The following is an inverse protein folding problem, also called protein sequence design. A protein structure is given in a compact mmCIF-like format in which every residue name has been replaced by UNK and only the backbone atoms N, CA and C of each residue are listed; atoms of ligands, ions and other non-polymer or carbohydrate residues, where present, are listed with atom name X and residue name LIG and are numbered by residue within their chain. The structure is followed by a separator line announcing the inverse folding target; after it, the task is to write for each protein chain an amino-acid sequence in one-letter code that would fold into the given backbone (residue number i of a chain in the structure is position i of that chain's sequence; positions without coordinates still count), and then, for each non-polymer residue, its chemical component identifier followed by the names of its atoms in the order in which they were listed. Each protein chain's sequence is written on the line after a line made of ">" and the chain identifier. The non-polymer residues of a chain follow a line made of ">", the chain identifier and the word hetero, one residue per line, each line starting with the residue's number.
data_IF_916934493182
#
_entry.id   IF_916934493182
#
_cell.length_a   1.000
_cell.length_b   1.000
_cell.length_c   1.000
_cell.angle_alpha   90.00
_cell.angle_beta   90.00
_cell.angle_gamma   90.00
#
_symmetry.space_group_name_H-M   'P 1'
#
loop_
_entity.id
_entity.type
_entity.pdbx_description
1 polymer ?
#
# COMPACT_ATOMS: atom_id res chain seq x y z
N UNK A 1 4.65 -16.81 -2.58
CA UNK A 1 4.11 -17.39 -1.82
C UNK A 1 5.47 -17.72 -1.29
N UNK A 2 5.45 -17.76 0.04
CA UNK A 2 5.85 -18.96 0.86
C UNK A 2 5.27 -19.40 1.49
N UNK A 3 4.48 -20.35 2.18
CA UNK A 3 3.90 -20.50 3.11
C UNK A 3 4.28 -20.52 4.73
N UNK A 4 5.79 -21.29 4.23
CA UNK A 4 7.35 -21.05 4.97
C UNK A 4 7.13 -19.76 5.86
N UNK A 5 6.99 -18.45 5.12
CA UNK A 5 7.20 -17.11 6.01
C UNK A 5 5.80 -16.89 6.60
N UNK A 6 4.95 -17.33 6.37
CA UNK A 6 3.70 -17.01 7.27
C UNK A 6 3.65 -18.01 8.75
N UNK A 7 4.15 -19.24 8.29
CA UNK A 7 4.88 -19.91 9.37
C UNK A 7 5.30 -19.23 10.49
N UNK A 8 6.70 -18.83 9.97
CA UNK A 8 8.41 -17.77 10.42
C UNK A 8 7.44 -16.89 11.50
N UNK A 9 6.25 -16.52 11.16
CA UNK A 9 5.67 -15.10 11.48
C UNK A 9 4.93 -15.32 12.53
N UNK A 10 4.24 -16.61 12.68
CA UNK A 10 3.23 -17.00 13.68
C UNK A 10 4.39 -17.53 14.64
N UNK A 11 5.19 -18.29 14.32
CA UNK A 11 6.05 -18.65 15.72
C UNK A 11 6.58 -17.29 16.61
N UNK A 12 7.48 -15.92 15.82
CA UNK A 12 7.42 -14.77 16.47
C UNK A 12 6.35 -14.13 17.37
N UNK A 13 5.29 -14.04 16.67
CA UNK A 13 3.93 -13.67 17.42
C UNK A 13 3.75 -14.38 18.65
N UNK A 14 4.15 -16.00 18.41
CA UNK A 14 3.93 -16.66 19.71
C UNK A 14 5.12 -16.36 21.01
N UNK A 15 6.08 -15.93 20.24
CA UNK A 15 6.95 -15.71 21.33
C UNK A 15 7.03 -13.93 22.11
N UNK A 16 5.99 -13.20 21.38
CA UNK A 16 5.91 -11.96 21.75
C UNK A 16 4.45 -11.89 22.85
N UNK A 17 3.95 -12.98 22.64
CA UNK A 17 2.49 -13.09 23.24
C UNK A 17 3.11 -13.48 24.88
N UNK A 18 4.16 -14.35 24.66
CA UNK A 18 4.97 -15.03 26.01
C UNK A 18 5.34 -13.87 26.36
N UNK A 19 6.22 -12.86 25.84
CA UNK A 19 6.57 -12.03 26.71
C UNK A 19 5.80 -11.23 26.98
N UNK A 20 4.69 -10.81 26.22
CA UNK A 20 3.75 -9.96 26.97
C UNK A 20 3.08 -10.19 28.66
N UNK A 21 2.72 -11.24 28.32
CA UNK A 21 2.43 -12.27 29.66
C UNK A 21 3.54 -12.14 30.66
N UNK A 22 4.45 -12.35 30.04
CA UNK A 22 5.62 -12.32 31.64
C UNK A 22 5.98 -10.89 32.04
N UNK A 23 5.58 -9.59 31.32
CA UNK A 23 5.71 -8.47 31.69
C UNK A 23 4.39 -7.97 32.00
N UNK A 24 3.38 -9.17 31.83
CA UNK A 24 2.29 -7.80 32.82
C UNK A 24 2.30 -8.23 34.21
N UNK A 25 2.33 -7.05 34.75
CA UNK A 25 2.14 -7.50 36.38
C UNK A 25 0.64 -7.73 36.95
N UNK A 26 0.81 -9.27 36.88
CA UNK A 26 -0.41 -10.16 37.10
C UNK A 26 -1.47 -9.65 38.66
N UNK A 27 -0.65 -9.02 38.66
CA UNK A 27 -1.56 -8.45 40.64
C UNK A 27 -2.10 -7.71 40.41
N UNK A 28 -1.92 -6.56 39.21
CA UNK A 28 -2.30 -5.10 39.26
C UNK A 28 -3.77 -5.32 37.60
N UNK A 29 -4.96 -5.63 38.30
CA UNK A 29 -6.28 -5.53 37.37
C UNK A 29 -6.39 -4.92 36.15
N UNK A 30 -6.03 -3.35 36.35
CA UNK A 30 -6.33 -2.54 35.36
C UNK A 30 -5.18 -2.77 33.87
N UNK A 31 -3.50 -3.01 34.72
CA UNK A 31 -2.76 -3.95 33.28
C UNK A 31 -3.14 -5.54 32.65
N UNK A 32 -3.76 -5.93 33.07
CA UNK A 32 -4.98 -7.45 33.05
C UNK A 32 -5.46 -6.72 31.66
N UNK A 33 -7.02 -5.86 32.08
CA UNK A 33 -7.54 -4.83 31.37
C UNK A 33 -7.18 -4.39 30.40
N UNK A 34 -6.11 -3.75 30.40
CA UNK A 34 -5.47 -3.34 29.31
C UNK A 34 -4.72 -3.63 28.32
N UNK A 35 -4.32 -4.89 28.65
CA UNK A 35 -3.68 -6.07 28.27
C UNK A 35 -4.76 -6.46 26.93
N UNK A 36 -5.72 -7.44 27.80
CA UNK A 36 -7.06 -7.70 27.36
C UNK A 36 -7.52 -7.18 26.09
N UNK A 37 -8.10 -5.57 26.25
CA UNK A 37 -8.38 -4.92 25.38
C UNK A 37 -7.38 -4.84 24.08
N UNK A 38 -6.10 -4.86 24.43
CA UNK A 38 -6.09 -4.49 23.29
C UNK A 38 -5.48 -6.13 21.98
N UNK A 39 -5.81 -7.10 22.89
CA UNK A 39 -5.49 -8.34 22.33
C UNK A 39 -7.19 -8.69 21.54
N UNK A 40 -7.90 -8.10 22.02
CA UNK A 40 -9.60 -8.34 21.34
C UNK A 40 -9.43 -7.62 20.40
N UNK A 41 -9.09 -6.62 19.95
CA UNK A 41 -8.88 -5.13 19.41
C UNK A 41 -7.93 -5.96 17.84
N UNK A 42 -7.22 -6.55 18.47
CA UNK A 42 -6.09 -7.11 17.62
C UNK A 42 -6.76 -8.39 17.03
N UNK A 43 -7.58 -9.23 17.71
CA UNK A 43 -8.26 -10.08 17.28
C UNK A 43 -9.32 -9.80 16.24
N UNK A 44 -10.39 -9.14 16.99
CA UNK A 44 -11.61 -8.49 16.28
C UNK A 44 -10.84 -7.87 14.75
N UNK A 45 -10.00 -7.47 14.12
CA UNK A 45 -9.22 -7.00 12.79
C UNK A 45 -8.60 -8.08 12.42
N UNK A 46 -8.32 -9.00 12.93
CA UNK A 46 -7.77 -9.68 12.38
C UNK A 46 -8.56 -10.71 11.71
N UNK A 47 -9.68 -11.60 12.71
CA UNK A 47 -11.00 -11.85 12.22
C UNK A 47 -11.77 -11.68 11.01
N UNK A 48 -11.90 -9.84 10.84
CA UNK A 48 -12.38 -9.30 9.41
C UNK A 48 -11.65 -9.70 8.27
N UNK A 49 -10.05 -9.28 8.97
CA UNK A 49 -9.24 -9.47 7.53
C UNK A 49 -9.68 -10.61 7.04
N UNK A 50 -9.50 -11.81 7.63
CA UNK A 50 -9.40 -13.08 7.47
C UNK A 50 -10.73 -13.65 6.74
N UNK A 51 -12.19 -12.94 7.24
CA UNK A 51 -13.22 -13.56 6.95
C UNK A 51 -14.10 -13.21 5.23
N UNK A 52 -12.77 -11.71 4.80
CA UNK A 52 -13.51 -11.41 3.37
C UNK A 52 -12.13 -12.11 2.56
N UNK A 53 -12.52 -12.51 1.23
CA UNK A 53 -11.68 -13.80 0.52
C UNK A 53 -10.42 -13.24 0.28
N UNK A 54 -9.17 -14.08 0.34
CA UNK A 54 -7.99 -14.18 0.44
C UNK A 54 -7.92 -13.23 -1.46
N UNK A 55 -6.96 -12.61 -1.22
CA UNK A 55 -6.50 -12.05 -2.66
C UNK A 55 -6.10 -13.34 -3.88
N UNK A 56 -6.16 -14.40 -3.58
CA UNK A 56 -5.81 -15.66 -3.78
C UNK A 56 -7.21 -16.25 -4.69
N UNK A 57 -7.31 -16.51 -6.24
CA UNK A 57 -8.08 -16.99 -6.44
C UNK A 57 -8.50 -18.65 -6.08
N UNK A 58 -7.19 -19.71 -5.92
CA UNK A 58 -8.10 -20.88 -5.14
C UNK A 58 -8.61 -20.44 -3.49
N UNK A 59 -9.50 -21.01 -3.43
CA UNK A 59 -10.59 -21.33 -1.92
C UNK A 59 -9.77 -22.30 -1.89
N UNK A 60 -9.42 -22.43 -0.20
CA UNK A 60 -9.07 -23.68 0.37
C UNK A 60 -9.82 -24.64 0.31
N UNK A 61 -9.18 -26.01 0.58
CA UNK A 61 -10.33 -27.50 0.57
C UNK A 61 -11.65 -27.37 1.08
N UNK A 62 -12.18 -27.80 0.85
CA UNK A 62 -13.41 -28.05 2.36
C UNK A 62 -13.32 -27.96 3.51
N UNK A 63 -12.80 -29.37 3.77
CA UNK A 63 -12.19 -29.39 5.13
C UNK A 63 -10.96 -28.07 5.63
N UNK A 64 -10.30 -27.21 5.07
CA UNK A 64 -10.08 -26.18 5.29
C UNK A 64 -11.04 -24.52 5.40
N UNK A 65 -11.81 -24.86 4.63
CA UNK A 65 -12.89 -23.97 4.66
C UNK A 65 -13.68 -23.91 5.95
N UNK A 66 -14.11 -25.36 6.18
CA UNK A 66 -14.66 -25.36 7.40
C UNK A 66 -13.96 -25.21 8.63
N UNK A 67 -13.00 -25.21 8.77
CA UNK A 67 -12.14 -25.65 9.90
C UNK A 67 -11.77 -23.56 9.85
N UNK A 68 -11.95 -23.06 8.92
CA UNK A 68 -11.29 -21.13 8.95
C UNK A 68 -12.90 -20.58 9.31
N UNK A 69 -14.00 -21.20 8.81
CA UNK A 69 -15.07 -20.36 9.26
C UNK A 69 -15.60 -20.94 10.90
N UNK A 70 -15.45 -22.28 11.61
CA UNK A 70 -15.05 -22.34 12.72
C UNK A 70 -14.40 -21.42 14.05
N UNK A 71 -13.43 -20.84 13.03
CA UNK A 71 -12.78 -19.79 13.91
C UNK A 71 -12.63 -18.63 13.31
N UNK A 72 -14.07 -18.35 12.42
CA UNK A 72 -13.96 -16.70 12.61
C UNK A 72 -15.69 -16.33 13.06
N UNK A 73 -16.51 -17.55 12.93
CA UNK A 73 -17.80 -17.31 13.41
C UNK A 73 -17.47 -16.74 14.92
N UNK A 74 -18.10 -15.85 15.42
CA UNK A 74 -18.40 -15.40 16.93
C UNK A 74 -18.57 -16.09 17.63
N UNK A 75 -18.63 -16.87 18.79
CA UNK A 75 -19.67 -17.35 19.73
C UNK A 75 -20.66 -17.61 19.35
N UNK A 76 -20.98 -18.21 18.28
CA UNK A 76 -22.55 -18.06 18.71
C UNK A 76 -23.30 -19.34 19.10
N UNK A 77 -23.02 -20.67 19.43
CA UNK A 77 -23.25 -21.59 19.84
C UNK A 77 -22.36 -21.93 21.33
N UNK A 78 -21.95 -21.50 21.56
CA UNK A 78 -21.67 -21.40 23.37
C UNK A 78 -22.24 -20.96 24.03
N UNK A 79 -23.83 -21.54 24.25
CA UNK A 79 -24.92 -20.57 25.11
C UNK A 79 -24.14 -20.01 26.11
N UNK A 80 -23.79 -19.16 26.81
CA UNK A 80 -22.96 -18.87 27.84
C UNK A 80 -23.42 -19.50 28.96
N UNK A 81 -22.64 -20.59 29.17
CA UNK A 81 -22.64 -21.24 30.65
C UNK A 81 -22.14 -19.82 31.63
N UNK A 82 -23.00 -19.07 32.31
CA UNK A 82 -22.59 -18.37 33.28
C UNK A 82 -21.48 -18.71 34.04
N UNK A 83 -20.18 -17.50 34.26
CA UNK A 83 -19.10 -18.15 35.45
C UNK A 83 -19.96 -18.74 36.46
N UNK A 84 -19.20 -19.78 37.21
CA UNK A 84 -19.14 -19.98 38.39
C UNK A 84 -19.91 -18.75 39.37
N UNK A 85 -20.81 -19.06 40.05
CA UNK A 85 -20.76 -17.74 40.93
C UNK A 85 -20.06 -17.83 42.23
N UNK A 86 -19.30 -18.88 42.15
CA UNK A 86 -17.74 -19.17 43.51
C UNK A 86 -16.76 -18.46 42.52
N UNK A 87 -15.91 -17.42 43.07
CA UNK A 87 -14.92 -16.69 42.29
C UNK A 87 -13.50 -17.64 42.47
N UNK A 88 -13.87 -19.00 43.04
CA UNK A 88 -12.50 -19.95 43.12
C UNK A 88 -12.69 -21.22 42.67
N UNK A 89 -14.15 -21.54 41.62
CA UNK A 89 -14.60 -22.20 40.67
C UNK A 89 -14.26 -21.58 39.23
N UNK A 90 -14.87 -19.69 39.06
CA UNK A 90 -14.45 -19.07 38.04
C UNK A 90 -12.70 -19.23 37.91
N UNK A 91 -12.17 -19.09 38.87
CA UNK A 91 -10.73 -19.28 38.42
C UNK A 91 -9.90 -20.32 37.65
N UNK A 92 -10.69 -21.49 38.82
CA UNK A 92 -10.34 -22.71 38.02
C UNK A 92 -10.84 -22.83 36.94
N UNK A 93 -11.57 -23.04 36.32
CA UNK A 93 -12.66 -22.54 34.97
C UNK A 93 -11.73 -21.81 34.41
N UNK A 94 -11.55 -20.41 34.70
CA UNK A 94 -10.75 -19.85 33.42
C UNK A 94 -9.41 -20.16 33.41
N UNK A 95 -8.68 -21.20 34.87
CA UNK A 95 -7.24 -21.62 34.11
C UNK A 95 -7.46 -22.95 33.20
N UNK A 96 -8.28 -23.62 32.86
CA UNK A 96 -9.00 -24.61 32.86
C UNK A 96 -9.14 -24.32 30.97
N UNK A 97 -9.73 -22.98 30.53
CA UNK A 97 -9.84 -23.04 29.56
C UNK A 97 -9.11 -22.17 28.84
N UNK A 98 -7.80 -21.75 30.15
CA UNK A 98 -6.23 -21.03 29.23
C UNK A 98 -5.55 -22.01 28.98
N UNK A 99 -5.80 -23.54 29.69
CA UNK A 99 -4.98 -24.47 29.52
C UNK A 99 -5.47 -25.10 27.72
N UNK A 100 -6.36 -25.17 27.66
CA UNK A 100 -7.49 -25.88 26.35
C UNK A 100 -7.22 -24.84 25.12
N UNK A 101 -7.17 -23.89 25.44
CA UNK A 101 -6.54 -22.69 24.70
C UNK A 101 -5.46 -22.46 23.98
N UNK A 102 -4.34 -23.10 24.82
CA UNK A 102 -2.82 -23.26 24.32
C UNK A 102 -2.20 -24.43 23.76
N UNK A 103 -3.22 -25.51 24.46
CA UNK A 103 -3.28 -26.94 23.26
C UNK A 103 -4.11 -26.92 22.08
N UNK A 104 -5.05 -26.19 21.86
CA UNK A 104 -5.63 -25.59 20.64
C UNK A 104 -4.71 -25.09 20.12
N UNK A 105 -3.90 -24.25 20.41
CA UNK A 105 -2.75 -23.50 20.20
C UNK A 105 -1.80 -23.77 19.02
N UNK A 106 -1.27 -25.19 20.05
CA UNK A 106 -0.37 -26.18 19.43
C UNK A 106 -0.43 -26.74 18.50
N UNK A 107 -1.67 -27.64 18.45
CA UNK A 107 -1.82 -28.29 17.20
C UNK A 107 -2.27 -27.82 16.08
N UNK A 108 -3.19 -26.30 16.22
CA UNK A 108 -3.31 -25.92 15.33
C UNK A 108 -1.64 -25.22 14.54
N UNK A 109 -0.39 -25.06 14.64
CA UNK A 109 0.88 -24.73 15.10
C UNK A 109 1.51 -25.45 14.20
N UNK A 110 1.37 -27.35 14.80
CA UNK A 110 1.48 -28.22 14.19
C UNK A 110 0.90 -28.87 12.25
N UNK A 111 -0.76 -28.54 12.35
CA UNK A 111 -1.21 -28.78 11.18
C UNK A 111 -0.96 -27.55 10.55
N UNK A 112 -0.08 -26.33 10.82
CA UNK A 112 -0.07 -24.74 9.66
C UNK A 112 1.42 -26.06 9.31
N UNK A 113 2.41 -26.01 9.97
CA UNK A 113 3.44 -26.43 9.70
C UNK A 113 3.71 -27.85 8.52
N UNK A 114 2.51 -28.91 8.90
CA UNK A 114 2.16 -30.04 8.00
C UNK A 114 1.44 -29.15 6.40
N UNK A 115 0.55 -28.72 6.38
CA UNK A 115 -0.27 -27.83 5.72
C UNK A 115 1.39 -27.08 4.96
N UNK A 116 2.18 -26.43 5.38
CA UNK A 116 3.24 -25.63 4.72
C UNK A 116 4.25 -27.01 3.61
N UNK A 117 4.76 -27.83 4.42
CA UNK A 117 5.53 -28.59 4.09
C UNK A 117 3.93 -29.62 2.70
N UNK A 118 3.12 -29.85 2.82
CA UNK A 118 2.35 -30.37 1.53
C UNK A 118 2.40 -29.43 0.36
N UNK A 119 1.92 -27.49 0.98
CA UNK A 119 2.03 -27.21 -0.37
C UNK A 119 3.16 -27.10 -1.10
N UNK A 120 4.54 -27.18 -0.09
CA UNK A 120 5.68 -26.90 -1.22
C UNK A 120 5.95 -28.62 -1.69
N UNK A 121 5.17 -29.84 -1.22
CA UNK A 121 5.57 -30.98 -2.13
C UNK A 121 4.68 -30.94 -3.29
N UNK A 122 3.22 -30.43 -2.88
CA UNK A 122 2.76 -30.30 -4.51
C UNK A 122 3.51 -28.98 -5.56
N UNK A 123 3.58 -28.52 -5.07
CA UNK A 123 4.54 -27.34 -5.55
C UNK A 123 5.77 -28.29 -6.86
N UNK A 124 6.54 -28.63 -5.79
CA UNK A 124 7.82 -29.14 -6.44
C UNK A 124 7.05 -30.58 -7.88
N UNK A 125 5.86 -31.16 -7.22
CA UNK A 125 5.40 -32.04 -7.87
C UNK A 125 4.85 -31.72 -9.41
N UNK A 126 4.42 -30.04 -9.04
CA UNK A 126 3.24 -29.86 -10.27
C UNK A 126 4.87 -28.84 -11.41
N UNK A 127 5.90 -28.64 -10.89
CA UNK A 127 6.65 -27.85 -12.13
C UNK A 127 6.28 -27.15 -12.29
N UNK A 128 7.50 -26.11 -12.41
CA UNK A 128 7.51 -24.44 -13.04
C UNK A 128 6.68 -23.81 -13.86
N UNK A 129 5.65 -24.20 -14.25
CA UNK A 129 4.71 -23.62 -15.62
C UNK A 129 4.10 -22.34 -14.95
N UNK A 130 3.60 -21.73 -15.93
CA UNK A 130 2.82 -20.03 -15.88
C UNK A 130 1.84 -20.37 -15.74
N UNK A 131 0.95 -21.80 -15.63
CA UNK A 131 -0.60 -21.95 -15.73
C UNK A 131 0.07 -22.66 -14.45
N UNK A 132 0.98 -23.36 -13.52
CA UNK A 132 0.86 -23.45 -12.31
C UNK A 132 0.89 -22.15 -11.14
N UNK A 133 1.39 -21.56 -11.85
CA UNK A 133 2.35 -19.91 -11.17
C UNK A 133 0.79 -19.13 -11.36
N UNK A 134 0.15 -19.28 -12.32
CA UNK A 134 -1.24 -18.35 -12.58
C UNK A 134 -2.54 -19.46 -11.44
N UNK A 135 -2.27 -20.42 -11.30
CA UNK A 135 -3.47 -21.54 -10.43
C UNK A 135 -2.46 -20.91 -8.84
N UNK A 136 -1.48 -21.14 -8.62
CA UNK A 136 -1.25 -21.33 -7.17
C UNK A 136 -1.16 -19.43 -6.54
N UNK A 137 -0.89 -18.22 -7.28
CA UNK A 137 -0.97 -17.21 -7.04
C UNK A 137 -2.34 -16.38 -7.65
N UNK A 138 -3.18 -17.59 -8.20
CA UNK A 138 -4.57 -17.23 -8.25
C UNK A 138 -4.75 -15.74 -9.06
N UNK A 139 -4.17 -15.41 -10.86
CA UNK A 139 -3.99 -14.71 -11.50
C UNK A 139 -4.98 -15.56 -12.84
N UNK A 140 -5.63 -15.22 -13.34
CA UNK A 140 -6.00 -15.52 -14.90
C UNK A 140 -4.71 -15.46 -16.09
N UNK A 141 -4.33 -16.89 -16.70
CA UNK A 141 -3.32 -16.57 -17.41
C UNK A 141 -3.81 -15.92 -18.99
N UNK A 142 -2.92 -14.86 -19.39
CA UNK A 142 -3.44 -14.02 -20.56
C UNK A 142 -3.40 -15.50 -21.88
N UNK A 143 -4.75 -15.26 -22.42
CA UNK A 143 -4.52 -16.53 -23.84
C UNK A 143 -3.90 -15.41 -24.51
N UNK A 144 -3.20 -15.86 -25.81
CA UNK A 144 -2.75 -15.77 -27.07
C UNK A 144 -1.45 -15.32 -27.07
N UNK A 145 -0.87 -15.00 -28.12
CA UNK A 145 0.41 -13.76 -27.90
C UNK A 145 0.78 -13.12 -26.67
N UNK A 146 1.64 -13.54 -25.73
CA UNK A 146 1.75 -12.22 -24.98
C UNK A 146 1.73 -11.19 -24.70
N UNK A 147 3.00 -10.19 -25.59
CA UNK A 147 3.37 -9.21 -25.66
C UNK A 147 1.61 -8.26 -25.77
N UNK A 148 1.46 -8.98 -26.89
CA UNK A 148 -0.16 -8.60 -27.44
C UNK A 148 -1.68 -8.87 -26.40
N UNK A 149 -1.74 -9.72 -25.98
CA UNK A 149 -2.70 -9.54 -24.34
C UNK A 149 -1.99 -9.10 -23.18
N UNK A 150 -1.10 -8.78 -22.97
CA UNK A 150 -0.43 -7.73 -21.73
C UNK A 150 -0.90 -6.38 -22.38
N UNK A 151 -0.71 -6.20 -23.67
CA UNK A 151 -0.65 -5.05 -23.97
C UNK A 151 -2.36 -4.01 -23.98
N UNK A 152 -3.24 -4.96 -24.22
CA UNK A 152 -4.65 -5.04 -24.32
C UNK A 152 -4.91 -5.30 -22.83
N UNK A 153 -4.75 -5.86 -21.88
CA UNK A 153 -5.10 -5.92 -20.61
C UNK A 153 -4.57 -4.42 -19.97
N UNK A 154 -3.66 -4.20 -20.31
CA UNK A 154 -2.76 -2.28 -19.70
C UNK A 154 -3.66 -1.22 -20.77
N UNK A 155 -3.73 -1.33 -21.49
CA UNK A 155 -4.75 -0.43 -22.03
C UNK A 155 -6.16 -0.76 -21.73
N UNK A 156 -6.87 -1.62 -22.01
CA UNK A 156 -8.22 -1.12 -20.90
C UNK A 156 -7.93 -1.34 -19.72
N UNK A 157 -6.69 -1.31 -19.08
CA UNK A 157 -6.41 -0.80 -17.30
C UNK A 157 -6.85 0.31 -17.12
N UNK A 158 -6.12 1.13 -18.22
CA UNK A 158 -5.64 2.88 -18.55
C UNK A 158 -7.05 3.35 -18.78
N UNK A 159 -7.82 2.98 -19.07
CA UNK A 159 -8.84 3.47 -20.33
C UNK A 159 -10.26 3.31 -18.36
N UNK A 160 -10.23 2.40 -17.95
CA UNK A 160 -10.91 2.02 -16.58
C UNK A 160 -10.73 2.87 -15.80
N UNK A 161 -9.06 3.16 -15.58
CA UNK A 161 -8.65 4.22 -13.95
C UNK A 161 -8.94 5.84 -14.95
N UNK A 162 -8.67 6.13 -15.74
CA UNK A 162 -9.04 7.25 -16.33
C UNK A 162 -10.56 7.60 -16.35
N UNK A 163 -11.30 6.85 -17.00
CA UNK A 163 -12.64 6.86 -16.66
C UNK A 163 -13.11 7.13 -14.85
N UNK A 164 -12.11 6.21 -14.14
CA UNK A 164 -12.81 6.40 -12.94
C UNK A 164 -12.44 7.76 -12.07
N UNK A 165 -10.84 7.64 -12.82
CA UNK A 165 -10.65 9.73 -12.02
C UNK A 165 -11.94 10.93 -12.75
N UNK A 166 -12.59 11.20 -13.88
CA UNK A 166 -12.64 11.75 -14.69
C UNK A 166 -14.11 11.81 -14.60
N UNK A 167 -14.69 10.63 -14.10
CA UNK A 167 -15.99 10.35 -13.73
C UNK A 167 -17.22 9.48 -12.73
N UNK A 168 -16.07 8.99 -11.95
CA UNK A 168 -16.79 8.56 -11.05
C UNK A 168 -16.91 9.54 -9.15
N UNK A 169 -17.94 9.66 -8.94
CA UNK A 169 -18.09 9.99 -7.90
C UNK A 169 -18.24 9.65 -6.51
N UNK A 170 -17.85 10.52 -5.49
CA UNK A 170 -17.62 11.57 -5.07
C UNK A 170 -15.71 11.53 -6.04
N UNK A 171 -15.77 13.07 -6.69
CA UNK A 171 -14.27 13.30 -7.38
C UNK A 171 -12.97 13.97 -6.58
N UNK A 172 -12.87 13.08 -5.61
CA UNK A 172 -12.20 12.90 -4.40
C UNK A 172 -10.21 13.18 -4.98
N UNK A 173 -10.32 12.22 -5.94
CA UNK A 173 -8.80 11.87 -6.81
C UNK A 173 -8.81 13.49 -7.64
N UNK A 174 -9.71 14.18 -8.25
CA UNK A 174 -9.71 15.27 -9.24
C UNK A 174 -9.21 16.02 -8.26
N UNK A 175 -10.26 16.15 -7.20
CA UNK A 175 -10.15 17.32 -6.11
C UNK A 175 -8.75 17.60 -5.46
N UNK A 176 -8.08 16.29 -5.13
CA UNK A 176 -6.68 16.03 -4.29
C UNK A 176 -5.88 16.51 -5.64
N UNK A 177 -6.11 16.35 -7.28
CA UNK A 177 -5.05 16.81 -8.02
C UNK A 177 -4.98 18.00 -8.30
N UNK A 178 -6.22 19.04 -8.09
CA UNK A 178 -6.53 20.27 -8.20
C UNK A 178 -6.11 21.08 -7.32
N UNK A 179 -6.37 20.40 -5.66
CA UNK A 179 -5.32 21.33 -4.19
C UNK A 179 -4.07 21.19 -4.57
N UNK A 180 -3.41 20.37 -5.28
CA UNK A 180 -1.86 19.99 -5.14
C UNK A 180 -1.45 20.72 -5.78
N UNK A 181 -1.94 20.93 -7.22
CA UNK A 181 -1.75 21.83 -8.20
C UNK A 181 -1.97 23.03 -7.72
N UNK A 182 -2.88 23.58 -7.15
CA UNK A 182 -3.24 24.85 -6.74
C UNK A 182 -1.97 25.49 -5.73
N UNK A 183 -1.53 24.27 -4.76
CA UNK A 183 -0.79 24.70 -4.16
C UNK A 183 0.86 25.02 -4.70
N UNK A 184 1.30 24.23 -5.83
CA UNK A 184 2.35 24.26 -6.66
C UNK A 184 2.47 25.57 -7.38
N UNK A 185 1.12 25.91 -7.97
CA UNK A 185 0.87 27.45 -8.24
C UNK A 185 1.03 28.37 -7.36
N UNK A 186 0.76 28.28 -6.56
CA UNK A 186 0.66 29.19 -5.52
C UNK A 186 2.02 29.51 -4.87
N UNK A 187 2.97 28.28 -4.48
CA UNK A 187 4.26 28.40 -4.47
C UNK A 187 5.28 29.12 -5.43
N UNK A 188 4.64 28.78 -6.30
CA UNK A 188 5.50 29.74 -7.82
C UNK A 188 4.92 31.21 -7.55
N UNK A 189 3.68 31.36 -7.38
CA UNK A 189 3.19 32.55 -7.32
C UNK A 189 4.07 33.75 -6.40
N UNK A 190 4.13 33.03 -5.05
CA UNK A 190 4.76 33.34 -4.24
C UNK A 190 6.59 33.95 -4.27
N UNK A 191 7.19 32.93 -4.91
CA UNK A 191 8.70 33.11 -5.25
C UNK A 191 8.45 34.85 -6.63
N UNK A 192 7.71 34.53 -7.32
CA UNK A 192 7.53 35.28 -8.22
C UNK A 192 7.26 37.08 -7.80
N UNK A 193 6.72 36.88 -6.98
CA UNK A 193 6.58 38.18 -5.51
C UNK A 193 7.29 38.83 -4.89
N UNK A 194 7.80 37.48 -4.40
CA UNK A 194 9.36 37.75 -3.39
C UNK A 194 10.72 37.88 -3.65
N UNK A 195 10.98 36.77 -3.91
CA UNK A 195 12.34 36.02 -4.45
C UNK A 195 12.89 36.11 -6.19
N UNK A 196 12.61 36.63 -6.76
CA UNK A 196 12.66 36.86 -8.38
C UNK A 196 13.93 37.41 -8.99
N UNK A 197 14.27 38.14 -7.95
CA UNK A 197 15.29 38.65 -8.64
C UNK A 197 16.68 37.78 -8.28
N UNK A 198 16.91 37.56 -6.99
CA UNK A 198 18.04 36.27 -6.71
C UNK A 198 17.77 34.84 -7.61
N UNK A 199 16.44 34.30 -7.54
CA UNK A 199 16.25 32.88 -7.93
C UNK A 199 15.83 32.69 -9.30
N UNK A 200 16.15 34.12 -10.32
CA UNK A 200 15.78 34.05 -11.27
C UNK A 200 16.56 32.93 -12.41
N UNK A 201 17.92 32.99 -11.95
CA UNK A 201 18.58 31.57 -12.78
C UNK A 201 18.15 30.36 -12.25
N UNK A 202 17.25 29.78 -11.48
CA UNK A 202 16.86 28.52 -11.04
C UNK A 202 15.22 28.59 -11.30
N UNK A 203 14.63 29.37 -11.88
CA UNK A 203 13.44 28.99 -12.23
C UNK A 203 13.12 27.85 -12.73
N UNK A 204 13.83 27.15 -13.91
CA UNK A 204 13.36 25.52 -14.56
C UNK A 204 13.62 24.49 -13.44
N UNK A 205 14.22 25.21 -12.27
CA UNK A 205 14.51 24.03 -11.06
C UNK A 205 13.27 23.92 -10.23
N UNK A 206 12.60 25.58 -9.69
CA UNK A 206 11.90 25.74 -8.72
C UNK A 206 10.45 25.40 -9.22
N UNK A 207 10.10 25.29 -10.97
CA UNK A 207 8.86 25.09 -11.17
C UNK A 207 9.04 23.27 -10.82
N UNK A 208 10.42 22.65 -11.53
CA UNK A 208 10.65 21.42 -11.18
C UNK A 208 10.56 21.03 -9.62
N UNK A 209 10.73 21.46 -8.68
CA UNK A 209 10.16 21.38 -7.01
C UNK A 209 9.08 21.64 -6.57
N UNK A 210 7.98 22.47 -7.16
CA UNK A 210 7.03 23.30 -7.28
C UNK A 210 6.19 21.69 -7.49
N UNK A 211 6.66 21.34 -8.74
CA UNK A 211 5.46 20.58 -9.22
C UNK A 211 5.92 18.58 -8.40
N UNK A 212 7.22 18.88 -7.68
CA UNK A 212 7.66 17.69 -7.45
C UNK A 212 7.36 17.59 -6.12
N UNK A 213 6.38 18.93 -5.51
CA UNK A 213 5.57 19.20 -4.20
C UNK A 213 4.59 18.30 -4.51
N UNK A 214 4.01 18.66 -5.64
CA UNK A 214 2.68 18.31 -6.39
C UNK A 214 2.23 16.46 -6.48
N UNK A 215 3.16 16.15 -7.97
CA UNK A 215 3.09 14.92 -7.99
C UNK A 215 3.79 13.97 -6.39
N UNK A 216 4.87 14.47 -5.87
CA UNK A 216 4.86 13.64 -4.36
C UNK A 216 3.84 13.19 -3.45
N UNK A 217 3.13 14.86 -3.31
CA UNK A 217 1.68 14.39 -2.70
C UNK A 217 0.94 13.57 -3.33
N UNK A 218 0.49 13.91 -4.70
CA UNK A 218 -0.58 12.84 -5.21
C UNK A 218 0.07 11.53 -5.21
N UNK A 219 1.04 10.81 -5.27
CA UNK A 219 1.67 9.49 -5.64
C UNK A 219 2.07 8.90 -4.09
N UNK A 220 2.45 10.02 -2.98
CA UNK A 220 2.67 9.54 -1.68
C UNK A 220 1.31 9.27 -1.05
N UNK A 221 -0.05 9.64 -1.59
CA UNK A 221 -0.97 9.46 -1.01
C UNK A 221 -1.57 7.52 -1.30
N UNK A 222 -0.77 7.19 -1.30
CA UNK A 222 -0.83 5.66 -1.44
C UNK A 222 -1.76 5.26 -2.31
N UNK A 223 -1.47 4.81 -3.64
CA UNK A 223 -2.58 4.47 -4.76
C UNK A 223 -3.52 3.50 -4.93
N UNK A 224 -2.61 2.50 -3.31
CA UNK A 224 -3.21 1.01 -3.48
C UNK A 224 -4.11 1.06 -2.15
N UNK A 225 -4.01 1.70 -1.25
CA UNK A 225 -4.61 1.82 -0.22
C UNK A 225 -5.71 2.78 -0.29
N UNK A 226 -5.64 3.76 -0.80
CA UNK A 226 -6.80 4.57 -1.03
C UNK A 226 -7.58 4.25 -1.83
N UNK A 227 -7.49 3.50 -3.29
CA UNK A 227 -8.19 2.73 -4.03
C UNK A 227 -9.06 0.89 -3.38
N UNK A 228 -8.61 1.00 -2.05
CA UNK A 228 -8.22 -0.48 -1.18
C UNK A 228 -9.82 -1.38 -1.93
N UNK A 229 -10.94 -0.94 -2.41
CA UNK A 229 -12.30 -1.46 -3.11
C UNK A 229 -11.90 -1.73 -3.84
N UNK A 230 -11.43 -1.09 -4.91
CA UNK A 230 -11.31 -1.07 -6.24
C UNK A 230 -10.13 -2.10 -6.61
N UNK A 231 -8.97 -1.60 -6.06
CA UNK A 231 -8.02 -2.77 -5.61
C UNK A 231 -8.17 -3.85 -5.95
N UNK A 232 -9.05 -4.36 -4.87
CA UNK A 232 -9.09 -5.45 -4.20
C UNK A 232 -10.27 -6.16 -5.42
N UNK A 233 -11.64 -5.77 -5.79
CA UNK A 233 -12.05 -6.21 -7.01
C UNK A 233 -11.45 -6.77 -7.85
N UNK A 234 -10.30 -5.97 -8.77
CA UNK A 234 -9.49 -6.10 -9.78
C UNK A 234 -8.58 -7.44 -9.54
N UNK A 235 -7.68 -7.14 -8.48
CA UNK A 235 -7.04 -8.61 -7.61
C UNK A 235 -8.04 -9.60 -7.39
N UNK A 236 -9.13 -10.13 -6.71
CA UNK A 236 -10.31 -10.58 -6.93
C UNK A 236 -10.52 -11.23 -8.12
N UNK A 237 -10.67 -10.59 -9.43
CA UNK A 237 -11.05 -10.79 -10.68
C UNK A 237 -10.04 -11.84 -11.54
N UNK A 238 -8.83 -11.69 -10.92
CA UNK A 238 -8.10 -12.55 -11.62
C UNK A 238 -6.73 -11.79 -11.64
N UNK A 239 -6.85 -10.37 -12.23
CA UNK A 239 -5.72 -9.68 -12.62
C UNK A 239 -4.46 -9.66 -11.48
N UNK A 240 -3.68 -9.37 -12.22
CA UNK A 240 -1.83 -9.41 -11.73
C UNK A 240 -1.74 -7.79 -10.86
N UNK A 241 -1.27 -8.19 -9.83
CA UNK A 241 -0.82 -6.94 -9.05
C UNK A 241 -0.37 -5.95 -10.04
N UNK A 242 0.86 -5.92 -11.21
CA UNK A 242 1.73 -5.49 -11.11
C UNK A 242 0.39 -4.74 -12.56
N UNK A 243 0.03 -5.35 -13.44
CA UNK A 243 -1.01 -4.95 -13.96
C UNK A 243 -1.79 -3.70 -13.87
N UNK A 244 -2.54 -3.77 -12.10
CA UNK A 244 -2.63 -2.77 -11.81
C UNK A 244 -2.46 -1.76 -11.31
N UNK A 245 -0.66 -1.64 -10.64
CA UNK A 245 -0.06 -0.39 -10.51
C UNK A 245 0.23 0.13 -12.14
N UNK A 246 1.11 -0.60 -12.43
CA UNK A 246 1.26 0.03 -14.16
C UNK A 246 0.30 0.73 -14.52
N UNK A 247 -1.38 0.23 -14.45
CA UNK A 247 -2.36 1.02 -15.29
C UNK A 247 -2.54 2.15 -14.63
N UNK A 248 -2.58 2.17 -13.27
CA UNK A 248 -2.96 3.40 -12.49
C UNK A 248 -1.67 4.45 -12.57
N UNK A 249 -0.54 3.76 -12.46
CA UNK A 249 0.68 4.78 -13.08
C UNK A 249 0.47 5.44 -14.37
N UNK A 250 0.34 4.78 -15.06
CA UNK A 250 0.08 5.21 -16.60
C UNK A 250 -0.84 6.50 -16.63
N UNK A 251 -2.16 5.91 -16.16
CA UNK A 251 -3.05 6.99 -15.92
C UNK A 251 -2.53 8.38 -15.44
N UNK A 252 -1.97 8.23 -14.37
CA UNK A 252 -1.35 9.42 -13.88
C UNK A 252 -0.29 10.00 -14.22
N UNK A 253 0.48 9.20 -15.38
CA UNK A 253 1.71 10.10 -15.71
C UNK A 253 0.88 10.20 -16.83
N UNK A 254 -0.65 10.22 -17.47
CA UNK A 254 -0.57 10.89 -18.81
C UNK A 254 -1.53 12.06 -17.88
N UNK A 255 -2.35 12.14 -16.87
CA UNK A 255 -2.96 13.08 -16.52
C UNK A 255 -2.20 14.33 -16.03
N UNK A 256 -0.97 13.47 -15.05
CA UNK A 256 -0.37 14.94 -14.28
C UNK A 256 1.23 15.13 -15.53
N UNK A 257 1.25 14.82 -16.48
CA UNK A 257 2.35 14.56 -17.18
C UNK A 257 1.99 15.73 -18.20
N UNK A 258 0.38 15.78 -18.83
CA UNK A 258 -0.35 16.70 -19.75
C UNK A 258 -0.32 18.46 -18.86
N UNK A 259 -0.54 18.43 -17.79
CA UNK A 259 -0.46 19.27 -16.81
C UNK A 259 1.36 19.99 -17.06
N UNK A 260 2.19 19.16 -16.44
CA UNK A 260 3.88 19.44 -16.73
C UNK A 260 3.55 19.77 -17.90
N UNK A 261 3.70 19.02 -19.26
CA UNK A 261 4.09 19.67 -20.44
C UNK A 261 3.77 21.03 -20.69
N UNK A 262 2.26 21.46 -20.57
CA UNK A 262 1.42 22.36 -20.49
C UNK A 262 2.29 23.27 -19.95
N UNK A 263 2.68 23.46 -19.15
CA UNK A 263 3.50 24.41 -18.19
C UNK A 263 4.47 24.88 -18.85
N UNK A 264 5.73 23.39 -18.65
CA UNK A 264 6.68 23.44 -19.95
C UNK A 264 6.64 24.64 -20.66
N UNK A 265 5.83 23.99 -21.45
CA UNK A 265 5.41 24.45 -23.32
C UNK A 265 5.30 26.45 -22.47
N UNK A 266 4.34 26.55 -21.72
CA UNK A 266 4.14 28.42 -21.51
C UNK A 266 5.33 28.71 -20.75
N UNK A 267 5.73 28.24 -19.69
CA UNK A 267 7.59 28.56 -19.61
C UNK A 267 8.51 29.02 -20.58
N UNK A 268 8.57 28.03 -21.23
CA UNK A 268 9.26 27.72 -22.46
C UNK A 268 9.17 29.41 -23.45
N UNK A 269 7.50 29.21 -23.64
CA UNK A 269 6.96 30.63 -24.64
C UNK A 269 7.35 31.80 -23.76
N UNK A 270 6.78 32.10 -22.17
CA UNK A 270 7.58 33.51 -22.04
C UNK A 270 8.88 33.82 -22.03
N UNK A 271 9.87 32.84 -21.62
CA UNK A 271 11.27 33.12 -21.61
C UNK A 271 11.99 32.70 -23.02
N UNK A 272 11.20 32.73 -24.22
CA UNK A 272 11.58 32.91 -25.48
C UNK A 272 12.55 31.64 -25.72
N UNK A 273 12.46 30.80 -24.87
CA UNK A 273 14.00 29.57 -24.66
C UNK A 273 12.99 28.00 -25.07
N UNK A 274 12.63 28.48 -26.59
CA UNK A 274 12.58 27.13 -27.61
C UNK A 274 13.55 25.87 -27.54
N UNK A 275 13.17 25.05 -28.17
CA UNK A 275 14.31 23.93 -29.44
C UNK A 275 14.67 23.09 -27.77
N UNK A 276 15.91 22.87 -27.56
CA UNK A 276 17.06 22.59 -26.55
C UNK A 276 16.60 22.66 -25.36
N UNK A 277 16.44 23.99 -24.77
CA UNK A 277 15.71 24.43 -23.45
C UNK A 277 14.37 23.62 -23.21
N UNK A 278 13.67 23.65 -24.05
CA UNK A 278 12.59 22.51 -24.08
C UNK A 278 12.74 20.81 -23.45
N UNK A 279 13.19 20.66 -24.95
CA UNK A 279 13.51 19.20 -24.86
C UNK A 279 14.58 18.58 -23.08
N UNK A 280 15.32 19.59 -22.89
CA UNK A 280 15.69 19.31 -21.57
C UNK A 280 14.79 19.26 -20.63
N UNK A 281 13.54 20.76 -20.77
CA UNK A 281 13.10 20.40 -19.12
C UNK A 281 11.99 18.96 -19.59
N UNK A 282 11.40 19.18 -20.72
CA UNK A 282 10.72 17.39 -21.01
C UNK A 282 11.32 16.01 -20.24
N UNK A 283 12.66 16.26 -20.58
CA UNK A 283 12.99 15.05 -20.23
C UNK A 283 13.57 14.76 -18.53
N UNK A 284 13.58 16.36 -18.16
CA UNK A 284 13.83 16.08 -16.65
C UNK A 284 12.60 15.76 -16.32
N UNK A 285 11.16 16.42 -16.81
CA UNK A 285 9.62 16.02 -15.96
C UNK A 285 9.34 14.70 -16.31
N UNK A 286 9.92 14.05 -17.14
CA UNK A 286 9.59 12.60 -17.76
C UNK A 286 10.40 12.16 -16.92
N UNK A 287 11.57 12.04 -16.32
CA UNK A 287 12.49 11.38 -15.56
C UNK A 287 11.95 11.49 -13.86
N UNK A 288 11.67 13.21 -13.93
CA UNK A 288 10.93 13.29 -11.74
C UNK A 288 9.66 12.56 -11.92
N UNK A 289 8.97 12.21 -12.39
CA UNK A 289 7.47 11.30 -12.93
C UNK A 289 8.02 10.02 -12.86
N UNK A 290 8.74 9.55 -13.52
CA UNK A 290 9.58 7.97 -13.09
C UNK A 290 9.73 7.46 -11.84
N UNK A 291 10.54 8.73 -11.62
CA UNK A 291 11.60 8.14 -10.08
C UNK A 291 9.77 7.96 -8.72
N UNK A 292 9.43 9.48 -8.90
CA UNK A 292 8.42 9.35 -7.97
C UNK A 292 6.94 8.50 -8.40
N UNK A 293 6.99 8.18 -9.34
CA UNK A 293 5.81 6.81 -9.62
C UNK A 293 6.63 5.45 -9.22
N UNK A 294 8.17 5.34 -8.98
CA UNK A 294 8.48 3.78 -8.06
C UNK A 294 8.60 4.11 -7.14
N UNK A 295 8.96 5.33 -6.76
CA UNK A 295 8.62 5.44 -5.33
C UNK A 295 7.57 5.31 -4.49
N UNK A 296 6.73 5.87 -5.61
CA UNK A 296 5.19 5.60 -5.09
C UNK A 296 4.48 3.81 -4.90
N UNK A 297 5.05 3.10 -5.85
CA UNK A 297 4.71 1.70 -5.83
C UNK A 297 5.12 1.04 -4.39
N UNK A 298 6.46 1.51 -4.20
CA UNK A 298 7.24 0.77 -2.87
C UNK A 298 6.56 1.19 -1.87
N UNK A 299 6.64 2.52 -1.55
CA UNK A 299 5.20 3.46 -0.21
C UNK A 299 3.55 2.71 -0.42
N UNK A 300 3.36 2.27 -1.42
CA UNK A 300 2.02 2.13 -1.81
C UNK A 300 1.96 0.33 -1.13
N UNK A 301 3.11 -0.16 -0.77
CA UNK A 301 3.24 -1.97 -0.12
C UNK A 301 3.49 -1.34 0.92
N UNK A 302 4.91 -1.15 1.56
CA UNK A 302 5.73 -0.40 2.72
C UNK A 302 4.89 0.12 3.61
N UNK A 303 4.03 1.05 3.23
CA UNK A 303 3.48 2.29 4.32
C UNK A 303 2.06 2.13 3.30
N UNK A 304 1.14 0.88 3.98
CA UNK A 304 -0.01 1.09 3.55
C UNK A 304 -1.00 2.05 4.29
N UNK A 305 -1.08 3.11 3.98
CA UNK A 305 -1.79 4.36 4.39
C UNK A 305 -3.46 4.64 4.35
N UNK A 306 -4.23 3.72 5.28
CA UNK A 306 -5.59 3.78 4.99
C UNK A 306 -6.09 5.55 5.15
N UNK A 307 -7.24 5.38 4.56
CA UNK A 307 -7.75 6.73 4.13
C UNK A 307 -9.14 7.14 5.69
N UNK A 308 -8.37 7.95 6.36
CA UNK A 308 -9.20 8.32 7.58
C UNK A 308 -9.28 9.65 8.01
N UNK A 309 -10.65 10.28 8.26
CA UNK A 309 -10.10 11.93 8.52
C UNK A 309 -9.05 11.92 9.70
N UNK A 310 -8.57 12.96 10.05
CA UNK A 310 -7.51 13.24 11.11
C UNK A 310 -8.37 13.08 12.46
N UNK A 311 -9.60 13.53 12.70
CA UNK A 311 -10.72 13.47 13.83
C UNK A 311 -10.85 12.03 13.95
N UNK A 312 -11.09 11.28 13.32
CA UNK A 312 -11.14 9.75 13.77
C UNK A 312 -9.69 8.86 14.42
N UNK A 313 -8.29 9.85 13.21
CA UNK A 313 -7.18 9.25 13.80
C UNK A 313 -7.08 9.45 15.29
N UNK A 314 -7.54 10.59 15.81
CA UNK A 314 -7.16 11.12 17.26
C UNK A 314 -7.92 10.06 18.17
N UNK A 315 -8.95 9.33 18.03
CA UNK A 315 -9.78 8.76 18.51
C UNK A 315 -9.53 7.00 18.51
N UNK A 316 -8.90 6.44 17.37
CA UNK A 316 -8.81 5.35 17.02
C UNK A 316 -6.95 4.95 17.67
N UNK A 317 -6.21 5.83 17.63
CA UNK A 317 -4.84 5.30 18.51
C UNK A 317 -3.91 5.61 16.96
N UNK A 318 -4.33 5.78 15.95
CA UNK A 318 -3.54 5.63 14.43
C UNK A 318 -2.80 6.85 14.47
N UNK A 319 -2.84 7.97 15.27
CA UNK A 319 -2.09 8.96 14.48
C UNK A 319 -0.69 9.05 14.76
N UNK A 320 -0.03 8.01 15.50
CA UNK A 320 1.24 8.19 15.54
C UNK A 320 2.11 7.81 14.11
N UNK A 321 1.38 6.50 13.84
CA UNK A 321 1.69 5.58 12.34
C UNK A 321 1.30 6.69 11.21
N UNK A 322 0.02 7.26 11.38
CA UNK A 322 0.25 8.12 10.54
C UNK A 322 0.90 9.56 10.31
N UNK A 323 1.27 10.09 11.35
CA UNK A 323 2.36 11.09 11.47
C UNK A 323 3.79 10.46 10.88
N UNK A 324 4.19 9.42 11.57
CA UNK A 324 5.79 8.89 11.13
C UNK A 324 5.47 8.41 9.41
N UNK A 325 4.69 7.61 9.10
CA UNK A 325 4.67 7.89 7.13
C UNK A 325 4.75 9.09 6.78
N UNK A 326 4.44 10.12 7.24
CA UNK A 326 4.74 11.72 6.67
C UNK A 326 5.77 12.05 6.90
N UNK A 327 6.80 11.96 8.03
CA UNK A 327 7.95 11.50 7.95
C UNK A 327 8.88 11.17 7.15
N UNK A 328 8.43 9.91 6.71
CA UNK A 328 8.89 9.25 5.79
C UNK A 328 8.81 9.51 4.38
N UNK A 329 7.75 9.90 4.54
CA UNK A 329 7.44 10.53 2.75
C UNK A 329 8.12 11.64 2.57
N UNK A 330 8.27 12.25 3.39
CA UNK A 330 8.97 13.70 3.07
C UNK A 330 10.88 13.47 3.07
N UNK A 331 11.04 12.66 4.26
CA UNK A 331 12.56 12.20 3.84
C UNK A 331 12.99 11.78 2.77
N UNK A 332 11.93 10.57 2.30
CA UNK A 332 12.08 9.82 0.65
C UNK A 332 11.69 11.29 -0.34
N UNK A 333 11.40 12.04 0.05
CA UNK A 333 11.28 13.15 -0.96
C UNK A 333 12.47 14.34 -1.02
N UNK A 334 13.00 14.12 -0.10
CA UNK A 334 14.58 14.99 0.42
C UNK A 334 15.49 13.86 -0.65
N UNK A 335 15.48 12.97 -0.52
CA UNK A 335 16.33 11.76 -1.13
C UNK A 335 15.83 11.98 -2.88
N UNK A 336 15.04 11.89 -3.09
CA UNK A 336 14.19 11.79 -4.61
C UNK A 336 14.90 13.74 -5.12
N UNK A 337 14.36 14.74 -4.55
CA UNK A 337 14.93 15.58 -5.06
C UNK A 337 16.56 15.75 -5.07
N UNK A 338 16.93 15.07 -4.26
CA UNK A 338 18.81 14.88 -4.25
C UNK A 338 19.15 14.16 -5.57
N UNK A 339 18.81 13.12 -5.62
CA UNK A 339 18.74 12.73 -6.49
C UNK A 339 18.55 13.02 -8.05
N UNK A 340 17.63 13.98 -8.21
CA UNK A 340 17.44 14.77 -9.44
C UNK A 340 18.08 15.61 -9.50
N UNK A 341 18.28 16.46 -8.30
CA UNK A 341 19.68 17.53 -8.57
C UNK A 341 21.16 16.90 -8.81
N UNK A 342 21.47 15.62 -8.46
CA UNK A 342 22.70 14.94 -9.34
C UNK A 342 22.80 14.94 -10.83
N UNK A 343 21.39 14.29 -11.02
CA UNK A 343 21.11 13.37 -12.66
C UNK A 343 21.05 15.01 -13.32
N UNK A 344 20.78 16.25 -12.64
CA UNK A 344 20.50 17.29 -14.06
C UNK A 344 21.87 17.35 -13.74
N UNK A 345 22.96 17.76 -12.61
CA UNK A 345 24.76 17.86 -12.69
C UNK A 345 24.96 17.11 -13.93
N UNK A 346 24.82 15.96 -13.77
CA UNK A 346 25.45 14.97 -14.49
C UNK A 346 24.81 14.88 -16.21
N UNK A 347 23.50 15.28 -16.16
CA UNK A 347 23.28 15.56 -17.88
C UNK A 347 23.98 16.89 -18.12
N UNK A 348 24.09 18.02 -17.35
CA UNK A 348 24.94 19.22 -17.65
C UNK A 348 26.23 18.69 -18.05
N UNK A 349 26.98 18.44 -17.06
CA UNK A 349 28.48 17.51 -17.69
C UNK A 349 28.73 16.97 -18.83
N UNK A 350 27.91 16.19 -19.62
CA UNK A 350 27.41 15.32 -20.73
C UNK A 350 27.31 15.75 -21.40
N UNK A 351 26.39 17.04 -21.77
CA UNK A 351 25.96 18.30 -22.69
C UNK A 351 27.16 18.84 -22.80
N UNK A 352 27.85 19.60 -21.91
CA UNK A 352 29.02 20.12 -21.97
C UNK A 352 30.33 19.39 -22.87
N UNK A 353 30.16 18.33 -22.60
CA UNK A 353 31.14 17.00 -23.26
C UNK A 353 31.11 16.89 -24.71
N UNK A 354 30.08 16.30 -24.76
CA UNK A 354 29.53 15.60 -26.04
C UNK A 354 29.06 17.04 -27.06
N UNK A 355 29.16 17.91 -26.87
CA UNK A 355 28.33 19.59 -27.25
C UNK A 355 27.10 19.03 -27.97
N UNK A 356 26.09 18.09 -27.80
CA UNK A 356 24.95 17.67 -28.05
C UNK A 356 23.75 17.21 -27.00
N UNK A 357 22.65 17.40 -27.35
CA UNK A 357 21.50 17.72 -25.90
C UNK A 357 20.72 16.10 -26.25
N UNK A 358 20.68 15.48 -27.23
CA UNK A 358 19.91 14.27 -27.28
C UNK A 358 19.82 13.05 -26.47
N UNK A 359 21.59 12.78 -26.57
CA UNK A 359 21.87 11.38 -26.02
C UNK A 359 22.60 11.75 -24.24
N UNK A 360 22.40 13.17 -23.77
CA UNK A 360 21.93 13.50 -22.36
C UNK A 360 20.81 13.01 -21.63
N UNK A 361 19.86 13.58 -22.40
CA UNK A 361 18.58 13.79 -22.38
C UNK A 361 17.84 12.05 -22.28
N UNK A 362 18.67 11.18 -23.30
CA UNK A 362 17.83 9.87 -23.22
C UNK A 362 18.09 9.09 -22.11
N UNK A 363 19.72 8.99 -22.07
CA UNK A 363 20.20 8.81 -21.17
C UNK A 363 19.62 8.92 -19.46
N UNK A 364 19.28 10.18 -19.14
CA UNK A 364 18.52 10.80 -18.57
C UNK A 364 17.14 10.18 -18.28
N UNK A 365 16.27 10.25 -19.33
CA UNK A 365 14.81 9.17 -19.14
C UNK A 365 15.10 7.77 -19.11
N UNK A 366 16.34 7.31 -20.02
CA UNK A 366 16.12 6.14 -19.53
C UNK A 366 16.39 5.31 -18.13
N UNK A 367 17.65 5.64 -17.70
CA UNK A 367 18.08 6.09 -16.30
C UNK A 367 16.98 5.91 -15.28
N UNK A 368 16.17 7.12 -15.13
CA UNK A 368 14.68 7.18 -14.69
C UNK A 368 13.55 5.98 -14.43
N UNK A 369 13.48 5.31 -16.58
CA UNK A 369 13.06 4.10 -16.40
C UNK A 369 12.82 3.13 -15.79
N UNK A 370 14.73 2.72 -15.85
CA UNK A 370 15.40 1.34 -15.24
C UNK A 370 14.75 1.66 -13.57
N UNK A 371 14.74 2.65 -13.07
CA UNK A 371 14.84 2.56 -11.91
C UNK A 371 13.35 2.59 -11.42
N UNK A 372 12.61 3.44 -12.05
CA UNK A 372 11.09 2.94 -12.43
C UNK A 372 10.62 1.52 -11.99
N UNK A 373 10.87 0.83 -13.00
CA UNK A 373 11.38 -0.27 -13.58
C UNK A 373 11.22 -1.58 -12.33
N UNK A 374 12.39 -1.50 -11.75
CA UNK A 374 12.97 -1.95 -10.53
C UNK A 374 12.57 -1.60 -9.12
N UNK A 375 12.08 -0.52 -9.29
CA UNK A 375 11.01 -0.11 -7.86
C UNK A 375 9.36 -0.66 -8.03
N UNK A 376 9.41 -0.69 -9.34
CA UNK A 376 8.21 -1.55 -9.34
C UNK A 376 8.18 -3.08 -9.45
N UNK A 377 9.11 -3.83 -9.38
CA UNK A 377 10.05 -5.26 -9.27
C UNK A 377 10.05 -5.48 -7.57
N UNK A 378 10.45 -4.22 -7.66
CA UNK A 378 10.75 -4.68 -6.00
C UNK A 378 9.48 -4.15 -4.86
N UNK A 379 8.19 -3.38 -5.69
CA UNK A 379 7.12 -3.13 -4.94
C UNK A 379 6.51 -4.48 -4.94
N UNK A 380 6.16 -5.30 -5.95
CA UNK A 380 5.32 -6.66 -6.48
C UNK A 380 6.22 -7.84 -5.58
N UNK A 381 7.29 -7.61 -5.31
CA UNK A 381 8.01 -8.65 -4.66
C UNK A 381 7.86 -8.41 -3.03
N UNK A 382 7.84 -7.26 -2.90
CA UNK A 382 7.51 -6.74 -1.24
C UNK A 382 5.95 -7.02 -1.24
N UNK A 383 5.03 -6.90 -1.99
CA UNK A 383 3.65 -7.41 -1.76
C UNK A 383 3.66 -8.75 -1.76
N UNK A 384 4.32 -9.51 -2.11
CA UNK A 384 4.45 -10.94 -1.92
C UNK A 384 4.81 -11.15 -0.81
N UNK A 385 5.72 -10.95 0.32
CA UNK A 385 6.37 -11.10 1.46
C UNK A 385 4.79 -11.15 2.17
N UNK A 386 4.81 -11.96 3.43
CA UNK A 386 3.68 -12.29 4.18
C UNK A 386 3.15 -10.84 5.11
N UNK A 387 4.30 -10.11 5.39
CA UNK A 387 4.55 -9.08 6.45
C UNK A 387 3.89 -8.30 6.01
N UNK A 388 4.10 -7.66 4.70
CA UNK A 388 3.25 -6.63 3.60
C UNK A 388 2.22 -6.58 3.29
N UNK A 389 1.71 -8.27 2.86
CA UNK A 389 0.56 -8.49 2.33
C UNK A 389 -0.40 -8.34 3.56
N UNK A 390 -0.25 -8.56 4.83
CA UNK A 390 -1.23 -8.39 5.90
C UNK A 390 -1.28 -7.08 6.12
N UNK A 391 -0.44 -6.41 6.31
CA UNK A 391 -0.60 -4.78 6.51
C UNK A 391 -1.21 -4.41 5.17
N UNK A 392 -0.99 -4.61 3.85
CA UNK A 392 -2.32 -4.32 2.93
C UNK A 392 -3.61 -4.44 3.10
N UNK A 393 -3.61 -5.84 3.32
CA UNK A 393 -5.08 -6.58 4.01
C UNK A 393 -5.94 -5.88 5.07
N UNK A 394 -5.15 -5.50 5.81
CA UNK A 394 -5.56 -4.92 6.91
C UNK A 394 -5.88 -3.70 7.02
N UNK A 395 -5.02 -2.58 6.07
CA UNK A 395 -5.37 -1.50 5.59
C UNK A 395 -6.33 -1.23 4.44
N UNK A 396 -6.52 -2.38 3.72
CA UNK A 396 -7.60 -2.27 2.80
C UNK A 396 -9.16 -2.63 3.29
N UNK A 397 -9.47 -2.70 4.52
CA UNK A 397 -10.77 -3.15 5.31
C UNK A 397 -11.30 -1.26 5.05
N UNK A 398 -12.50 -1.62 4.66
CA UNK A 398 -13.70 -0.53 4.50
C UNK A 398 -14.20 -0.29 5.91
N UNK A 399 -13.34 0.13 7.20
CA UNK A 399 -13.97 0.21 8.35
C UNK A 399 -15.38 1.63 8.81
N UNK A 400 -15.53 2.02 8.07
CA UNK A 400 -16.69 2.71 8.03
C UNK A 400 -17.93 1.88 7.92
N UNK A 401 -17.86 0.83 7.04
CA UNK A 401 -18.96 -0.47 7.01
C UNK A 401 -18.92 -1.32 8.37
N UNK A 402 -17.47 -1.60 9.20
CA UNK A 402 -17.28 -2.01 10.51
C UNK A 402 -18.08 -1.21 11.36
N UNK A 403 -17.83 -0.21 11.55
CA UNK A 403 -18.25 0.96 12.27
C UNK A 403 -19.59 0.94 12.33
N UNK A 404 -20.59 0.71 11.50
CA UNK A 404 -22.44 0.09 11.39
C UNK A 404 -22.58 -0.63 11.95
N UNK A 405 -21.78 -1.62 11.77
CA UNK A 405 -22.14 -3.52 12.22
C UNK A 405 -22.06 -3.96 13.75
N UNK A 406 -21.39 -2.35 14.12
CA UNK A 406 -21.15 -2.89 15.78
C UNK A 406 -22.27 -2.29 16.25
N UNK A 407 -22.50 -3.68 17.57
CA UNK A 407 -23.57 -3.34 18.17
C UNK A 407 -23.50 -2.53 19.22
N UNK A 408 -24.76 -1.20 19.19
CA UNK A 408 -24.37 -0.19 20.15
C UNK A 408 -23.69 -0.59 21.52
N UNK A 409 -23.05 -0.02 21.77
CA UNK A 409 -22.72 -0.63 23.90
C UNK A 409 -23.48 -0.26 24.27
N UNK A 410 -24.43 -1.54 25.02
CA UNK A 410 -25.68 -1.61 25.79
C UNK A 410 -25.44 -0.34 27.03
N UNK A 411 -25.64 0.80 26.61
CA UNK A 411 -25.41 1.96 27.54
C UNK A 411 -25.65 1.52 29.05
N UNK A 412 -25.34 1.62 30.19
CA UNK A 412 -25.45 1.73 31.79
C UNK A 412 -27.32 1.56 31.72
N UNK A 413 -27.67 0.14 32.41
CA UNK A 413 -29.26 0.77 32.67
C UNK A 413 -29.41 0.90 33.51
N UNK A 414 -30.28 2.57 33.63
CA UNK A 414 -30.32 3.01 34.36
C UNK A 414 -31.69 3.33 35.15
N UNK A 415 -31.77 3.09 36.28
CA UNK A 415 -32.79 2.78 37.62
C UNK A 415 -32.93 1.08 38.10
#
# INVERSE_FOLDING_TARGET
>A
MTAIGALTEVAGRAVQAEATVRSAAWQDQGAIDAATQRVDRALRVDREALSRPALDAVQPSGRWRYRLDQMLMPDRDVVGQAPPEDLVEAAAQAAADADAAVATARLALLEAHRAVLQARGAALRAGDSDAVAATVRGYRPLAGNPTLSHGKELGTGVSREMSAVLRAKPRSILVKLGISLGLGLAYLGFIRLYQWDEKSELAPFLALYALSGVIGGVVCTNALSWDATRVREALTSGRRLWHVMLSKNLTMFVLVGAVGVVLSVLLAWRTGAYGTSLVKALGQLVTMMLLWLGVGNVLSVVSPLRVEPLKARFKDGTLKPFLLSFVVSYVLGLGVNLMLTWRVWAKQSMIDELGGVTLPVLTLVLSGLLIYLLLTVLAVNLADQPRFRRALLREMVDYKALKSTAPAASGPAGA
#
